data_IF_201602049200
#
_entry.id   IF_201602049200
#
_cell.length_a   1.000
_cell.length_b   1.000
_cell.length_c   1.000
_cell.angle_alpha   90.00
_cell.angle_beta   90.00
_cell.angle_gamma   90.00
#
_symmetry.space_group_name_H-M   'P 1'
#
loop_
_entity.id
_entity.type
_entity.pdbx_description
1 polymer ?
#
# COMPACT_ATOMS: atom_id res chain seq x y z
N UNK A 1 13.44 12.89 -31.24
CA UNK A 1 13.34 13.12 -29.83
C UNK A 1 12.90 14.55 -29.09
N UNK A 2 11.26 13.99 -28.87
CA UNK A 2 10.60 15.40 -27.57
C UNK A 2 11.16 14.49 -26.51
N UNK A 3 11.20 15.84 -25.32
CA UNK A 3 10.91 15.43 -24.21
C UNK A 3 10.17 14.44 -23.65
N UNK A 4 8.62 14.41 -24.37
CA UNK A 4 8.00 13.23 -24.21
C UNK A 4 8.47 11.95 -24.59
N UNK A 5 8.70 11.83 -25.30
CA UNK A 5 8.70 10.56 -26.07
C UNK A 5 10.64 9.78 -24.99
N UNK A 6 11.21 10.77 -25.08
CA UNK A 6 11.89 10.16 -23.93
C UNK A 6 11.85 9.60 -22.32
N UNK A 7 10.66 10.13 -21.99
CA UNK A 7 9.91 10.27 -20.79
C UNK A 7 9.19 8.74 -21.21
N UNK A 8 8.81 8.48 -22.06
CA UNK A 8 7.34 6.98 -22.49
C UNK A 8 8.62 5.77 -22.38
N UNK A 9 9.89 6.20 -23.28
CA UNK A 9 11.19 5.33 -23.44
C UNK A 9 11.43 4.81 -22.03
N UNK A 10 11.95 5.56 -20.89
CA UNK A 10 12.30 5.35 -19.62
C UNK A 10 11.36 4.45 -18.77
N UNK A 11 10.02 5.00 -19.08
CA UNK A 11 8.46 4.34 -18.34
C UNK A 11 8.67 2.94 -18.49
N UNK A 12 8.65 2.93 -19.70
CA UNK A 12 8.44 1.30 -20.64
C UNK A 12 10.14 0.83 -20.01
N UNK A 13 10.71 1.15 -20.23
CA UNK A 13 12.53 0.30 -19.42
C UNK A 13 12.06 -0.18 -18.15
N UNK A 14 11.41 0.97 -17.24
CA UNK A 14 10.83 0.39 -15.62
C UNK A 14 10.52 -0.45 -15.52
N UNK A 15 9.25 -0.67 -16.45
CA UNK A 15 7.86 -1.58 -16.51
C UNK A 15 8.65 -2.95 -17.34
N UNK A 16 9.34 -3.32 -18.16
CA UNK A 16 10.36 -4.03 -18.62
C UNK A 16 11.51 -5.16 -17.66
N UNK A 17 12.30 -3.99 -16.37
CA UNK A 17 12.93 -3.80 -15.29
C UNK A 17 12.27 -4.81 -14.81
N UNK A 18 10.86 -4.20 -14.20
CA UNK A 18 10.05 -4.93 -13.20
C UNK A 18 9.51 -6.38 -13.73
N UNK A 19 9.52 -6.57 -14.78
CA UNK A 19 8.67 -8.11 -15.35
C UNK A 19 10.19 -9.03 -15.68
N UNK A 20 11.58 -8.48 -15.96
CA UNK A 20 12.36 -9.06 -16.03
C UNK A 20 12.98 -9.93 -14.49
N UNK A 21 12.62 -8.86 -13.62
CA UNK A 21 12.86 -9.82 -12.23
C UNK A 21 14.59 -9.53 -11.76
N UNK A 22 14.72 -8.60 -12.73
CA UNK A 22 16.82 -8.91 -12.82
C UNK A 22 16.95 -7.94 -11.65
N UNK A 23 18.37 -7.93 -11.61
CA UNK A 23 18.73 -7.13 -10.32
C UNK A 23 18.43 -6.09 -11.32
N UNK A 24 18.67 -4.48 -10.33
CA UNK A 24 19.12 -3.06 -11.09
C UNK A 24 19.99 -2.67 -11.83
N UNK A 25 21.26 -3.23 -11.05
CA UNK A 25 22.24 -3.21 -11.83
C UNK A 25 22.77 -4.18 -12.79
N UNK A 26 22.50 -5.02 -12.87
CA UNK A 26 22.36 -6.54 -14.10
C UNK A 26 21.71 -5.87 -15.36
N UNK A 27 20.54 -5.34 -15.37
CA UNK A 27 19.40 -4.55 -15.84
C UNK A 27 20.04 -3.39 -16.72
N UNK A 28 20.63 -2.46 -15.91
CA UNK A 28 21.65 -1.17 -16.31
C UNK A 28 22.23 -1.56 -17.30
N UNK A 29 23.25 -2.63 -16.89
CA UNK A 29 24.16 -3.18 -17.77
C UNK A 29 24.22 -3.74 -18.87
N UNK A 30 23.02 -4.85 -18.92
CA UNK A 30 22.52 -5.32 -20.23
C UNK A 30 21.79 -4.15 -21.33
N UNK A 31 21.13 -3.48 -20.78
CA UNK A 31 20.25 -2.25 -21.56
C UNK A 31 21.56 -1.01 -21.65
N UNK A 32 22.44 -1.34 -21.12
CA UNK A 32 23.70 0.03 -21.59
C UNK A 32 23.15 1.35 -21.02
N UNK A 33 21.87 1.53 -20.05
CA UNK A 33 21.55 2.63 -18.80
C UNK A 33 22.50 2.60 -18.04
N UNK A 34 22.91 3.93 -17.91
CA UNK A 34 23.49 4.72 -16.86
C UNK A 34 22.65 4.60 -15.68
N UNK A 35 23.26 4.02 -14.40
CA UNK A 35 22.71 3.22 -13.28
C UNK A 35 22.10 4.61 -12.60
N UNK A 36 22.26 5.61 -12.59
CA UNK A 36 22.21 7.07 -11.87
C UNK A 36 21.03 7.47 -12.80
N UNK A 37 20.93 7.58 -14.12
CA UNK A 37 19.75 7.69 -14.79
C UNK A 37 18.68 6.46 -14.32
N UNK A 38 18.48 5.63 -14.32
CA UNK A 38 18.10 4.41 -14.14
C UNK A 38 17.13 4.64 -12.58
N UNK A 39 18.55 4.82 -11.40
CA UNK A 39 17.64 5.16 -10.13
C UNK A 39 16.58 6.64 -9.94
N UNK A 40 17.46 7.64 -10.83
CA UNK A 40 16.27 8.72 -10.73
C UNK A 40 15.04 8.46 -11.15
N UNK A 41 14.45 7.84 -12.46
CA UNK A 41 13.72 7.73 -13.33
C UNK A 41 13.18 6.46 -12.27
N UNK A 42 13.47 5.30 -11.47
CA UNK A 42 13.08 4.63 -10.62
C UNK A 42 12.24 4.97 -9.46
N UNK A 43 12.78 5.88 -9.21
CA UNK A 43 12.21 7.20 -8.10
C UNK A 43 11.04 7.65 -8.22
N UNK A 44 11.36 8.85 -9.91
CA UNK A 44 10.22 9.38 -10.82
C UNK A 44 8.85 8.34 -10.57
N UNK A 45 8.70 7.29 -11.38
CA UNK A 45 8.04 5.70 -11.37
C UNK A 45 7.13 5.68 -9.94
N UNK A 46 7.84 5.71 -8.82
CA UNK A 46 7.01 5.21 -7.37
C UNK A 46 6.30 6.77 -7.37
N UNK A 47 6.88 7.55 -7.50
CA UNK A 47 6.05 9.02 -7.06
C UNK A 47 4.71 9.32 -8.29
N UNK A 48 4.38 8.18 -9.28
CA UNK A 48 3.40 8.53 -10.22
C UNK A 48 2.62 7.57 -9.24
N UNK A 49 2.79 6.44 -8.64
CA UNK A 49 2.18 5.71 -8.40
C UNK A 49 1.54 6.01 -7.14
N UNK A 50 2.53 6.54 -6.18
CA UNK A 50 2.05 7.03 -5.01
C UNK A 50 1.35 8.75 -5.29
N UNK A 51 0.19 8.78 -5.71
CA UNK A 51 -0.60 9.61 -5.51
C UNK A 51 0.39 10.75 -4.72
N UNK A 52 1.01 11.98 -5.33
CA UNK A 52 1.55 13.30 -4.94
C UNK A 52 1.08 13.23 -3.74
N UNK A 53 2.29 13.13 -2.89
CA UNK A 53 2.90 14.03 -1.39
C UNK A 53 1.31 14.80 -0.98
N UNK A 54 0.52 14.17 -0.95
CA UNK A 54 -1.10 14.78 -0.32
C UNK A 54 -1.68 13.03 0.10
N UNK A 55 -2.20 14.01 1.31
CA UNK A 55 -3.20 13.11 2.58
C UNK A 55 -3.10 11.71 2.06
N UNK A 56 -2.69 10.86 2.86
CA UNK A 56 -2.98 9.36 2.64
C UNK A 56 -4.04 9.55 3.04
N UNK A 57 -5.29 8.89 2.30
CA UNK A 57 -6.11 8.45 2.60
C UNK A 57 -6.64 7.35 3.85
N UNK A 58 -6.77 7.62 4.65
CA UNK A 58 -7.10 6.37 6.01
C UNK A 58 -8.55 6.14 5.07
N UNK A 59 -8.79 4.86 4.65
CA UNK A 59 -9.92 4.41 4.61
C UNK A 59 -10.63 4.53 6.09
N UNK A 60 -11.48 5.03 6.39
CA UNK A 60 -12.07 5.15 7.45
C UNK A 60 -13.12 3.61 7.72
N UNK A 61 -12.04 2.19 7.95
CA UNK A 61 -12.75 1.19 7.43
C UNK A 61 -13.93 1.43 8.25
N UNK A 62 -15.01 0.88 7.46
CA UNK A 62 -16.28 0.77 7.14
C UNK A 62 -16.28 0.58 9.30
N UNK A 63 -16.94 1.74 9.82
CA UNK A 63 -17.33 1.41 11.24
C UNK A 63 -17.71 0.24 11.28
N UNK A 64 -16.82 -0.92 11.97
CA UNK A 64 -17.31 -2.07 12.43
C UNK A 64 -17.86 -1.52 13.61
N UNK A 65 -19.48 -1.83 14.14
CA UNK A 65 -20.31 -1.42 15.24
C UNK A 65 -19.77 -2.18 16.15
N UNK A 66 -18.43 -2.17 16.82
CA UNK A 66 -18.07 -3.32 17.35
C UNK A 66 -18.73 -2.87 19.01
N UNK A 67 -18.61 -3.49 19.87
CA UNK A 67 -19.42 -3.02 20.80
C UNK A 67 -18.42 -3.96 21.92
N UNK A 68 -17.79 -2.65 22.87
CA UNK A 68 -16.76 -3.78 24.16
C UNK A 68 -17.49 -3.77 25.30
N UNK A 69 -17.49 -4.28 26.49
CA UNK A 69 -18.06 -4.57 27.53
C UNK A 69 -16.90 -4.69 28.76
N UNK A 70 -16.52 -3.74 29.50
CA UNK A 70 -15.51 -4.13 30.22
C UNK A 70 -15.76 -4.85 31.50
N UNK A 71 -15.58 -5.67 32.46
CA UNK A 71 -16.18 -5.75 33.42
C UNK A 71 -14.67 -5.78 34.96
N UNK A 72 -15.63 -5.84 36.19
CA UNK A 72 -14.60 -5.19 36.93
C UNK A 72 -13.48 -6.32 37.39
N UNK A 73 -14.04 -7.67 37.14
CA UNK A 73 -13.00 -8.69 37.05
C UNK A 73 -11.57 -8.80 35.80
N UNK A 74 -11.99 -7.76 35.03
CA UNK A 74 -10.69 -7.40 34.08
C UNK A 74 -11.73 -8.51 32.68
N UNK A 75 -12.42 -8.93 33.05
CA UNK A 75 -13.24 -9.68 31.55
C UNK A 75 -13.24 -8.32 30.44
N UNK A 76 -12.90 -8.66 29.38
CA UNK A 76 -13.60 -7.77 28.18
C UNK A 76 -13.92 -8.70 26.98
N UNK A 77 -15.04 -8.23 26.80
CA UNK A 77 -16.13 -9.16 25.67
C UNK A 77 -15.92 -7.86 24.52
N UNK A 78 -15.76 -8.05 23.33
CA UNK A 78 -15.89 -7.41 22.00
C UNK A 78 -16.60 -8.27 20.63
N UNK A 79 -17.94 -7.66 20.64
CA UNK A 79 -18.41 -8.13 19.40
C UNK A 79 -18.74 -7.27 18.36
N UNK A 80 -19.13 -8.21 16.95
CA UNK A 80 -19.20 -7.21 16.24
C UNK A 80 -20.84 -6.90 15.95
N UNK A 81 -21.61 -6.05 16.60
CA UNK A 81 -22.81 -5.26 16.46
C UNK A 81 -24.18 -6.23 16.96
N UNK A 82 -23.49 -7.26 17.17
CA UNK A 82 -24.73 -8.44 17.96
C UNK A 82 -25.40 -8.17 19.24
N UNK A 83 -26.13 -7.52 19.21
CA UNK A 83 -26.77 -6.43 20.63
C UNK A 83 -27.49 -8.19 21.56
N UNK A 84 -28.00 -8.85 20.22
CA UNK A 84 -28.86 -10.46 20.76
C UNK A 84 -27.63 -11.33 21.38
N UNK A 85 -26.59 -11.31 20.78
CA UNK A 85 -25.55 -11.93 21.57
C UNK A 85 -24.80 -11.68 22.93
N UNK A 86 -24.83 -10.37 22.37
CA UNK A 86 -24.14 -9.51 23.77
C UNK A 86 -25.04 -9.29 25.24
N UNK A 87 -26.36 -9.81 25.10
CA UNK A 87 -27.51 -9.88 26.15
C UNK A 87 -27.66 -11.09 26.48
N UNK A 88 -27.42 -12.37 25.96
CA UNK A 88 -27.15 -13.38 26.05
C UNK A 88 -25.76 -13.66 26.94
N UNK A 89 -24.73 -13.26 26.39
CA UNK A 89 -23.22 -13.64 27.29
C UNK A 89 -23.60 -12.49 28.76
N UNK A 90 -24.22 -11.77 28.70
CA UNK A 90 -24.30 -11.09 29.74
C UNK A 90 -25.53 -11.36 31.26
N UNK A 91 -26.80 -12.21 30.50
CA UNK A 91 -27.80 -12.72 31.34
C UNK A 91 -27.08 -14.02 31.99
N UNK A 92 -25.69 -14.73 31.61
CA UNK A 92 -25.04 -15.94 32.01
C UNK A 92 -23.93 -15.46 33.15
N UNK A 93 -23.76 -14.11 33.49
CA UNK A 93 -23.35 -14.37 34.84
C UNK A 93 -24.45 -12.90 35.77
#
# INVERSE_FOLDING_TARGET
MSKEEKRLQMLSMISDWQQSGKSKKAYCAENGINEATFYYWFSRSKENNMTSGSFITIDKDNRKNDVEVIYPNGVRIKIENDLALLSQLIRLY
#
